data_IF_885473503785
#
_entry.id   IF_885473503785
#
_cell.length_a   1.000
_cell.length_b   1.000
_cell.length_c   1.000
_cell.angle_alpha   90.00
_cell.angle_beta   90.00
_cell.angle_gamma   90.00
#
_symmetry.space_group_name_H-M   'P 1'
#
loop_
_entity.id
_entity.type
_entity.pdbx_description
1 polymer ?
2 non-polymer ?
3 water ?
#
# COMPACT_ATOMS: atom_id res chain seq x y z
N UNK A 1 24.22 -13.95 -12.35
CA UNK A 1 22.86 -14.41 -12.14
C UNK A 1 21.87 -13.31 -11.66
N UNK A 2 20.58 -13.62 -11.78
CA UNK A 2 19.46 -12.79 -11.40
C UNK A 2 19.23 -12.70 -9.89
N UNK A 3 18.77 -11.57 -9.43
CA UNK A 3 18.31 -11.39 -8.08
C UNK A 3 16.84 -11.75 -7.87
N UNK A 4 16.55 -12.36 -6.75
CA UNK A 4 15.20 -12.67 -6.36
C UNK A 4 14.63 -11.73 -5.29
N UNK A 5 13.40 -11.32 -5.48
CA UNK A 5 12.71 -10.51 -4.53
C UNK A 5 11.54 -11.25 -3.87
N UNK A 6 11.49 -11.24 -2.56
CA UNK A 6 10.38 -11.82 -1.83
C UNK A 6 9.30 -10.77 -1.52
N UNK A 7 8.07 -11.07 -1.84
CA UNK A 7 6.95 -10.17 -1.57
C UNK A 7 5.86 -10.86 -0.77
N UNK A 8 5.69 -10.45 0.47
CA UNK A 8 4.62 -10.95 1.29
C UNK A 8 3.25 -10.42 0.83
N UNK A 9 2.21 -11.19 1.06
CA UNK A 9 0.89 -10.83 0.59
C UNK A 9 0.77 -10.56 -0.90
N UNK A 10 1.21 -11.48 -1.70
CA UNK A 10 1.28 -11.32 -3.13
C UNK A 10 -0.06 -11.14 -3.85
N UNK A 11 -1.13 -11.55 -3.25
CA UNK A 11 -2.48 -11.39 -3.78
C UNK A 11 -3.02 -9.97 -3.88
N UNK A 12 -2.50 -9.08 -3.07
CA UNK A 12 -3.01 -7.75 -2.89
C UNK A 12 -2.81 -6.77 -4.04
N UNK A 13 -3.52 -5.67 -3.98
CA UNK A 13 -3.56 -4.66 -5.01
C UNK A 13 -2.24 -3.95 -5.22
N UNK A 14 -1.68 -3.41 -4.19
CA UNK A 14 -0.34 -2.86 -4.24
C UNK A 14 0.75 -3.90 -4.54
N UNK A 15 0.64 -5.04 -3.94
CA UNK A 15 1.62 -6.09 -4.07
C UNK A 15 1.74 -6.56 -5.52
N UNK A 16 0.62 -6.71 -6.21
CA UNK A 16 0.61 -7.08 -7.62
C UNK A 16 1.26 -6.05 -8.54
N UNK A 17 1.04 -4.77 -8.31
CA UNK A 17 1.71 -3.74 -9.02
C UNK A 17 3.21 -3.72 -8.73
N UNK A 18 3.59 -3.94 -7.50
CA UNK A 18 4.96 -4.06 -7.16
C UNK A 18 5.56 -5.25 -7.92
N UNK A 19 4.89 -6.37 -7.92
CA UNK A 19 5.38 -7.55 -8.57
C UNK A 19 5.54 -7.32 -10.08
N UNK A 20 4.55 -6.73 -10.72
CA UNK A 20 4.63 -6.45 -12.13
C UNK A 20 5.78 -5.51 -12.45
N UNK A 21 6.00 -4.51 -11.64
CA UNK A 21 7.13 -3.68 -11.83
C UNK A 21 8.45 -4.37 -11.62
N UNK A 22 8.58 -5.11 -10.55
CA UNK A 22 9.81 -5.81 -10.25
C UNK A 22 10.17 -6.85 -11.33
N UNK A 23 9.19 -7.56 -11.81
CA UNK A 23 9.36 -8.48 -12.88
C UNK A 23 9.82 -7.78 -14.16
N UNK A 24 9.29 -6.61 -14.43
CA UNK A 24 9.64 -5.86 -15.60
C UNK A 24 11.09 -5.42 -15.64
N UNK A 25 11.67 -5.23 -14.50
CA UNK A 25 13.05 -4.84 -14.39
C UNK A 25 14.04 -6.03 -14.38
N UNK A 26 13.54 -7.21 -14.54
CA UNK A 26 14.36 -8.39 -14.57
C UNK A 26 14.63 -9.19 -13.31
N UNK A 27 14.09 -8.78 -12.20
CA UNK A 27 14.10 -9.57 -11.00
C UNK A 27 13.21 -10.77 -11.11
N UNK A 28 13.53 -11.79 -10.38
CA UNK A 28 12.61 -12.81 -10.06
C UNK A 28 11.85 -12.46 -8.79
N UNK A 29 10.71 -13.08 -8.60
CA UNK A 29 9.87 -12.86 -7.50
C UNK A 29 9.43 -14.12 -6.79
N UNK A 30 9.38 -14.07 -5.49
CA UNK A 30 8.73 -15.08 -4.71
C UNK A 30 7.69 -14.43 -3.84
N UNK A 31 6.46 -14.83 -3.99
CA UNK A 31 5.37 -14.27 -3.27
C UNK A 31 4.79 -15.14 -2.20
N UNK A 32 4.43 -14.57 -1.07
CA UNK A 32 3.65 -15.27 -0.07
C UNK A 32 2.13 -15.15 -0.27
N UNK A 33 1.46 -16.26 -0.10
CA UNK A 33 0.03 -16.33 -0.22
C UNK A 33 -0.58 -17.15 0.89
N UNK A 34 -1.82 -16.89 1.24
CA UNK A 34 -2.49 -17.62 2.27
C UNK A 34 -3.10 -18.94 1.83
N UNK A 35 -3.13 -19.21 0.54
CA UNK A 35 -3.57 -20.47 0.05
C UNK A 35 -2.88 -20.92 -1.23
N UNK A 36 -2.91 -22.22 -1.45
CA UNK A 36 -2.34 -22.78 -2.61
C UNK A 36 -2.98 -22.26 -3.89
N UNK A 37 -4.30 -22.22 -3.95
CA UNK A 37 -4.97 -21.77 -5.14
C UNK A 37 -4.68 -20.33 -5.45
N UNK A 38 -4.55 -19.54 -4.41
CA UNK A 38 -4.20 -18.16 -4.55
C UNK A 38 -2.85 -18.04 -5.22
N UNK A 39 -1.91 -18.85 -4.81
CA UNK A 39 -0.62 -18.87 -5.44
C UNK A 39 -0.67 -19.32 -6.88
N UNK A 40 -1.42 -20.36 -7.13
CA UNK A 40 -1.55 -20.91 -8.43
C UNK A 40 -2.15 -19.89 -9.38
N UNK A 41 -3.13 -19.13 -8.94
CA UNK A 41 -3.67 -18.10 -9.81
C UNK A 41 -2.65 -17.09 -10.19
N UNK A 42 -1.86 -16.63 -9.24
CA UNK A 42 -0.82 -15.66 -9.51
C UNK A 42 0.22 -16.18 -10.46
N UNK A 43 0.56 -17.43 -10.31
CA UNK A 43 1.50 -18.06 -11.19
C UNK A 43 1.01 -18.06 -12.63
N UNK A 44 -0.26 -18.30 -12.86
CA UNK A 44 -0.79 -18.22 -14.21
C UNK A 44 -0.72 -16.83 -14.80
N UNK A 45 -1.01 -15.83 -14.00
CA UNK A 45 -0.89 -14.44 -14.40
C UNK A 45 0.52 -13.95 -14.64
N UNK A 46 1.44 -14.29 -13.77
CA UNK A 46 2.79 -13.74 -13.83
C UNK A 46 3.91 -14.55 -14.50
N UNK A 47 3.68 -15.82 -14.76
CA UNK A 47 4.64 -16.60 -15.49
C UNK A 47 5.81 -17.18 -14.75
N UNK A 48 6.80 -17.52 -15.51
CA UNK A 48 7.89 -18.35 -15.06
C UNK A 48 8.81 -17.77 -14.00
N UNK A 49 8.96 -16.47 -13.99
CA UNK A 49 9.84 -15.78 -13.07
C UNK A 49 9.16 -15.51 -11.72
N UNK A 50 7.98 -16.01 -11.56
CA UNK A 50 7.25 -15.89 -10.34
C UNK A 50 7.03 -17.22 -9.65
N UNK A 51 7.37 -17.28 -8.40
CA UNK A 51 7.03 -18.42 -7.59
C UNK A 51 6.41 -18.01 -6.25
N UNK A 52 5.75 -18.94 -5.60
CA UNK A 52 5.03 -18.67 -4.39
C UNK A 52 5.26 -19.68 -3.28
N UNK A 53 5.06 -19.24 -2.06
CA UNK A 53 4.99 -20.10 -0.93
C UNK A 53 3.77 -19.76 -0.10
N UNK A 54 3.17 -20.77 0.48
CA UNK A 54 2.01 -20.58 1.28
C UNK A 54 2.38 -20.35 2.72
N UNK A 55 2.05 -19.17 3.20
CA UNK A 55 2.19 -18.79 4.59
C UNK A 55 0.86 -18.31 5.12
N UNK A 56 0.14 -19.22 5.73
CA UNK A 56 -1.21 -19.01 6.17
C UNK A 56 -1.41 -18.00 7.27
N UNK A 57 -0.53 -17.96 8.25
CA UNK A 57 -0.64 -17.07 9.38
C UNK A 57 0.65 -16.28 9.62
N UNK A 58 0.60 -14.98 9.53
CA UNK A 58 1.73 -14.17 9.83
C UNK A 58 2.15 -14.18 11.27
N UNK A 59 1.20 -14.24 12.17
CA UNK A 59 1.41 -13.96 13.57
C UNK A 59 1.91 -15.17 14.38
N UNK A 60 2.47 -16.14 13.72
CA UNK A 60 3.14 -17.20 14.40
C UNK A 60 4.66 -17.12 14.26
N UNK A 61 5.36 -17.31 15.35
CA UNK A 61 6.78 -17.29 15.37
C UNK A 61 7.32 -18.27 14.35
N UNK A 62 8.24 -17.81 13.56
CA UNK A 62 8.81 -18.58 12.48
C UNK A 62 7.94 -18.91 11.27
N UNK A 63 6.90 -18.15 11.06
CA UNK A 63 5.99 -18.39 10.01
C UNK A 63 6.63 -18.40 8.62
N UNK A 64 7.61 -17.55 8.40
CA UNK A 64 8.31 -17.47 7.15
C UNK A 64 9.58 -18.33 7.04
N UNK A 65 9.92 -19.08 8.07
CA UNK A 65 11.20 -19.77 8.09
C UNK A 65 11.33 -20.75 6.95
N UNK A 66 10.34 -21.57 6.76
CA UNK A 66 10.43 -22.55 5.73
C UNK A 66 10.51 -21.93 4.36
N UNK A 67 9.69 -20.94 4.10
CA UNK A 67 9.65 -20.29 2.82
C UNK A 67 10.98 -19.66 2.51
N UNK A 68 11.56 -19.00 3.47
CA UNK A 68 12.88 -18.44 3.30
C UNK A 68 13.95 -19.50 3.07
N UNK A 69 13.92 -20.58 3.80
CA UNK A 69 14.90 -21.63 3.65
C UNK A 69 14.84 -22.20 2.26
N UNK A 70 13.66 -22.28 1.70
CA UNK A 70 13.44 -22.76 0.35
C UNK A 70 13.98 -21.84 -0.76
N UNK A 71 14.21 -20.57 -0.44
CA UNK A 71 14.58 -19.62 -1.45
C UNK A 71 15.81 -18.81 -1.08
N UNK A 72 16.94 -19.48 -1.06
CA UNK A 72 18.23 -18.87 -0.72
C UNK A 72 18.67 -17.84 -1.74
N UNK A 73 18.08 -17.91 -2.90
CA UNK A 73 18.31 -16.93 -3.93
C UNK A 73 17.76 -15.53 -3.62
N UNK A 74 16.82 -15.44 -2.71
CA UNK A 74 16.21 -14.16 -2.37
C UNK A 74 17.19 -13.30 -1.56
N UNK A 75 17.42 -12.10 -2.01
CA UNK A 75 18.19 -11.13 -1.27
C UNK A 75 17.47 -9.82 -0.85
N UNK A 76 16.22 -9.68 -1.25
CA UNK A 76 15.33 -8.57 -0.94
C UNK A 76 13.99 -9.05 -0.38
N UNK A 77 13.50 -8.44 0.68
CA UNK A 77 12.20 -8.77 1.23
C UNK A 77 11.32 -7.55 1.29
N UNK A 78 10.19 -7.59 0.61
CA UNK A 78 9.19 -6.58 0.73
C UNK A 78 7.98 -7.11 1.51
N UNK A 79 7.84 -6.64 2.73
CA UNK A 79 6.75 -7.00 3.58
C UNK A 79 5.56 -6.06 3.41
N UNK A 80 4.60 -6.50 2.64
CA UNK A 80 3.43 -5.71 2.33
C UNK A 80 2.10 -6.20 2.93
N UNK A 81 2.03 -7.45 3.27
CA UNK A 81 0.83 -8.00 3.82
C UNK A 81 0.47 -7.41 5.17
N UNK A 82 -0.75 -6.97 5.28
CA UNK A 82 -1.35 -6.47 6.47
C UNK A 82 -2.86 -6.57 6.40
N UNK A 83 -3.52 -6.70 7.53
CA UNK A 83 -4.97 -6.60 7.53
C UNK A 83 -5.45 -5.25 7.10
N UNK A 84 -6.46 -5.30 6.30
CA UNK A 84 -7.12 -4.11 5.88
C UNK A 84 -8.64 -4.19 6.02
N UNK A 85 -9.16 -5.07 6.84
CA UNK A 85 -10.57 -5.19 7.04
C UNK A 85 -10.93 -4.56 8.35
N UNK A 86 -11.72 -3.50 8.28
CA UNK A 86 -12.10 -2.72 9.42
C UNK A 86 -13.26 -3.22 10.25
N UNK A 87 -14.02 -4.15 9.74
CA UNK A 87 -15.15 -4.56 10.47
C UNK A 87 -14.87 -5.94 10.97
N UNK A 88 -14.60 -6.04 12.24
CA UNK A 88 -14.11 -7.27 12.82
C UNK A 88 -14.74 -7.58 14.16
N UNK A 89 -14.78 -8.85 14.52
CA UNK A 89 -15.17 -9.22 15.87
C UNK A 89 -14.20 -8.75 16.95
N UNK A 90 -12.91 -8.95 16.71
CA UNK A 90 -11.87 -8.69 17.69
C UNK A 90 -10.77 -7.87 17.01
N UNK A 91 -10.65 -6.62 17.38
CA UNK A 91 -9.67 -5.76 16.79
C UNK A 91 -8.26 -6.22 17.01
N UNK A 92 -7.97 -6.75 18.17
CA UNK A 92 -6.66 -7.27 18.43
C UNK A 92 -6.25 -8.52 17.63
N UNK A 93 -7.09 -9.54 17.64
CA UNK A 93 -6.80 -10.73 16.93
C UNK A 93 -6.78 -10.55 15.42
N UNK A 94 -7.65 -9.70 14.92
CA UNK A 94 -7.80 -9.55 13.53
C UNK A 94 -7.09 -8.38 12.86
N UNK A 95 -6.70 -7.40 13.61
CA UNK A 95 -6.03 -6.29 13.04
C UNK A 95 -4.64 -6.04 13.65
N UNK A 96 -4.60 -5.78 14.93
CA UNK A 96 -3.39 -5.42 15.58
C UNK A 96 -2.32 -6.49 15.66
N UNK A 97 -2.63 -7.67 16.13
CA UNK A 97 -1.64 -8.72 16.26
C UNK A 97 -1.02 -9.20 14.94
N UNK A 98 -1.78 -9.47 13.92
CA UNK A 98 -1.18 -9.86 12.64
C UNK A 98 -0.27 -8.81 12.08
N UNK A 99 -0.60 -7.55 12.16
CA UNK A 99 0.32 -6.56 11.72
C UNK A 99 1.59 -6.49 12.57
N UNK A 100 1.43 -6.35 13.88
CA UNK A 100 2.55 -6.16 14.75
C UNK A 100 3.42 -7.41 14.98
N UNK A 101 2.82 -8.48 15.42
CA UNK A 101 3.49 -9.74 15.54
C UNK A 101 3.96 -10.31 14.22
N UNK A 102 3.13 -10.22 13.21
CA UNK A 102 3.49 -10.69 11.92
C UNK A 102 4.75 -9.96 11.43
N UNK A 103 4.82 -8.67 11.62
CA UNK A 103 5.98 -7.92 11.27
C UNK A 103 7.25 -8.29 12.09
N UNK A 104 7.12 -8.39 13.38
CA UNK A 104 8.16 -8.78 14.28
C UNK A 104 8.70 -10.18 13.92
N UNK A 105 7.83 -11.11 13.66
CA UNK A 105 8.18 -12.46 13.26
C UNK A 105 8.85 -12.60 11.84
N UNK A 106 8.44 -11.79 10.89
CA UNK A 106 9.07 -11.80 9.60
C UNK A 106 10.54 -11.39 9.75
N UNK A 107 10.76 -10.30 10.44
CA UNK A 107 12.07 -9.80 10.60
C UNK A 107 12.97 -10.80 11.32
N UNK A 108 12.45 -11.42 12.35
CA UNK A 108 13.18 -12.40 13.05
C UNK A 108 13.51 -13.61 12.16
N UNK A 109 12.58 -14.01 11.34
CA UNK A 109 12.78 -15.12 10.41
C UNK A 109 13.89 -14.79 9.43
N UNK A 110 13.93 -13.59 8.92
CA UNK A 110 14.94 -13.16 7.98
C UNK A 110 16.31 -13.23 8.64
N UNK A 111 16.43 -12.74 9.85
CA UNK A 111 17.67 -12.82 10.56
C UNK A 111 18.07 -14.25 10.88
N UNK A 112 17.13 -15.08 11.27
CA UNK A 112 17.42 -16.44 11.58
C UNK A 112 17.87 -17.29 10.37
N UNK A 113 17.16 -17.20 9.27
CA UNK A 113 17.33 -18.09 8.15
C UNK A 113 17.66 -17.47 6.79
N UNK A 114 17.74 -16.18 6.74
CA UNK A 114 18.03 -15.52 5.52
C UNK A 114 19.04 -14.42 5.67
N UNK A 115 20.24 -14.76 6.07
CA UNK A 115 21.32 -13.80 6.27
C UNK A 115 21.79 -13.09 5.01
N UNK A 116 21.51 -13.68 3.88
CA UNK A 116 21.80 -13.12 2.60
C UNK A 116 20.97 -11.90 2.25
N UNK A 117 19.86 -11.69 2.93
CA UNK A 117 19.02 -10.57 2.59
C UNK A 117 19.65 -9.27 3.08
N UNK A 118 20.03 -8.49 2.11
CA UNK A 118 20.53 -7.14 2.20
C UNK A 118 19.54 -5.96 2.50
N UNK A 119 18.35 -6.07 1.96
CA UNK A 119 17.36 -5.03 2.06
C UNK A 119 15.97 -5.56 2.42
N UNK A 120 15.33 -4.85 3.32
CA UNK A 120 13.97 -5.06 3.68
C UNK A 120 13.19 -3.74 3.59
N UNK A 121 12.01 -3.81 3.00
CA UNK A 121 11.12 -2.69 2.90
C UNK A 121 9.82 -3.06 3.56
N UNK A 122 9.40 -2.24 4.51
CA UNK A 122 8.14 -2.44 5.12
C UNK A 122 7.11 -1.45 4.56
N UNK A 123 5.98 -1.96 4.15
CA UNK A 123 4.91 -1.13 3.64
C UNK A 123 4.09 -0.59 4.85
N UNK A 124 4.33 0.64 5.19
CA UNK A 124 3.62 1.28 6.27
C UNK A 124 2.46 2.08 5.68
N UNK A 125 2.14 3.20 6.30
CA UNK A 125 1.09 4.08 5.89
C UNK A 125 1.17 5.46 6.53
N UNK A 126 0.48 6.40 5.96
CA UNK A 126 0.35 7.71 6.56
C UNK A 126 -0.30 7.62 7.93
N UNK A 127 -1.12 6.61 8.16
CA UNK A 127 -1.78 6.39 9.42
C UNK A 127 -0.83 6.12 10.57
N UNK A 128 0.36 5.67 10.25
CA UNK A 128 1.45 5.57 11.19
C UNK A 128 1.96 6.90 11.72
N UNK A 129 1.74 7.94 10.95
CA UNK A 129 2.28 9.23 11.17
C UNK A 129 1.33 10.25 11.80
N UNK A 130 0.11 9.82 11.96
CA UNK A 130 -0.99 10.69 12.25
C UNK A 130 -2.15 10.05 12.94
N UNK A 131 -3.15 10.87 13.22
CA UNK A 131 -4.43 10.47 13.74
C UNK A 131 -5.51 11.03 12.86
N UNK A 132 -6.69 10.48 12.93
CA UNK A 132 -7.64 10.72 11.88
C UNK A 132 -7.99 12.18 11.70
N UNK A 133 -8.26 12.88 12.78
CA UNK A 133 -8.61 14.28 12.68
C UNK A 133 -7.50 15.15 12.06
N UNK A 134 -6.25 14.76 12.16
CA UNK A 134 -5.13 15.43 11.56
C UNK A 134 -5.03 15.38 10.09
N UNK A 135 -5.40 14.27 9.49
CA UNK A 135 -5.21 14.05 8.10
C UNK A 135 -5.96 15.04 7.22
N UNK A 136 -7.07 15.49 7.71
CA UNK A 136 -7.92 16.41 7.02
C UNK A 136 -7.75 17.83 7.41
N UNK A 137 -6.73 18.13 8.17
CA UNK A 137 -6.56 19.46 8.66
C UNK A 137 -5.68 20.32 7.76
N UNK A 138 -6.18 21.46 7.34
CA UNK A 138 -5.40 22.40 6.53
C UNK A 138 -4.23 22.95 7.28
N UNK A 139 -4.26 22.88 8.58
CA UNK A 139 -3.17 23.34 9.38
C UNK A 139 -2.07 22.33 9.71
N UNK A 140 -2.28 21.09 9.40
CA UNK A 140 -1.30 20.04 9.65
C UNK A 140 -0.34 19.86 8.49
N UNK A 141 0.92 19.85 8.81
CA UNK A 141 1.94 19.50 7.91
C UNK A 141 2.64 18.20 8.33
N UNK A 142 2.37 17.13 7.62
CA UNK A 142 3.14 15.93 7.81
C UNK A 142 4.47 15.92 7.10
N UNK A 143 5.40 15.18 7.69
CA UNK A 143 6.72 14.88 7.18
C UNK A 143 7.16 13.45 7.46
N UNK A 144 8.33 13.09 6.95
CA UNK A 144 8.92 11.82 7.20
C UNK A 144 9.23 11.61 8.69
N UNK A 145 9.35 12.67 9.45
CA UNK A 145 9.51 12.64 10.89
C UNK A 145 8.27 12.38 11.76
N UNK A 146 7.10 12.47 11.18
CA UNK A 146 5.85 12.43 11.89
C UNK A 146 5.50 11.04 12.40
N UNK A 147 5.08 10.98 13.64
CA UNK A 147 4.60 9.76 14.26
C UNK A 147 3.22 9.97 14.92
N UNK A 148 2.35 9.02 14.75
CA UNK A 148 1.06 9.07 15.36
C UNK A 148 1.12 9.03 16.88
N UNK A 149 0.28 9.81 17.49
CA UNK A 149 0.11 9.83 18.91
C UNK A 149 -0.88 8.83 19.47
N UNK A 150 -1.58 8.08 18.63
CA UNK A 150 -2.53 7.14 19.12
C UNK A 150 -1.91 6.06 19.95
N UNK A 151 -2.54 5.78 21.07
CA UNK A 151 -2.16 4.72 21.97
C UNK A 151 -2.68 3.37 21.57
N UNK A 152 -2.02 2.33 22.00
CA UNK A 152 -2.47 0.99 21.74
C UNK A 152 -3.86 0.75 22.37
N UNK A 153 -4.06 1.23 23.56
CA UNK A 153 -5.33 1.09 24.23
C UNK A 153 -6.48 1.79 23.45
N UNK A 154 -6.23 3.00 22.97
CA UNK A 154 -7.17 3.70 22.14
C UNK A 154 -7.41 2.96 20.82
N UNK A 155 -6.34 2.40 20.28
CA UNK A 155 -6.41 1.76 18.99
C UNK A 155 -7.34 0.58 18.97
N UNK A 156 -7.50 -0.09 20.08
CA UNK A 156 -8.35 -1.25 20.24
C UNK A 156 -9.87 -1.05 20.03
N UNK A 157 -10.34 0.15 20.26
CA UNK A 157 -11.75 0.40 20.44
C UNK A 157 -12.64 0.09 19.24
N UNK A 158 -12.13 0.33 18.07
CA UNK A 158 -12.80 -0.02 16.86
C UNK A 158 -11.89 -0.12 15.65
N UNK A 159 -12.45 -0.68 14.61
CA UNK A 159 -11.69 -1.18 13.49
C UNK A 159 -10.83 -0.18 12.80
N UNK A 160 -11.33 1.00 12.54
CA UNK A 160 -10.53 2.01 11.92
C UNK A 160 -9.34 2.44 12.76
N UNK A 161 -9.56 2.72 14.03
CA UNK A 161 -8.52 3.03 14.96
C UNK A 161 -7.55 1.89 15.13
N UNK A 162 -8.03 0.67 15.08
CA UNK A 162 -7.20 -0.47 15.12
C UNK A 162 -6.23 -0.52 13.93
N UNK A 163 -6.70 -0.20 12.73
CA UNK A 163 -5.82 -0.14 11.56
C UNK A 163 -4.77 0.90 11.72
N UNK A 164 -5.13 2.06 12.22
CA UNK A 164 -4.18 3.12 12.47
C UNK A 164 -3.10 2.66 13.43
N UNK A 165 -3.50 2.04 14.51
CA UNK A 165 -2.60 1.48 15.45
C UNK A 165 -1.76 0.36 14.90
N UNK A 166 -2.34 -0.49 14.09
CA UNK A 166 -1.64 -1.61 13.53
C UNK A 166 -0.43 -1.14 12.74
N UNK A 167 -0.60 -0.10 11.96
CA UNK A 167 0.47 0.44 11.20
C UNK A 167 1.56 1.14 12.01
N UNK A 168 1.17 1.98 12.94
CA UNK A 168 2.10 2.68 13.75
C UNK A 168 2.96 1.72 14.56
N UNK A 169 2.35 0.78 15.24
CA UNK A 169 3.05 -0.20 16.04
C UNK A 169 3.93 -1.22 15.32
N UNK A 170 3.46 -1.72 14.22
CA UNK A 170 4.27 -2.54 13.39
C UNK A 170 5.49 -1.80 12.87
N UNK A 171 5.34 -0.60 12.38
CA UNK A 171 6.46 0.19 11.91
C UNK A 171 7.49 0.53 13.00
N UNK A 172 7.01 0.92 14.17
CA UNK A 172 7.85 1.15 15.32
C UNK A 172 8.61 -0.15 15.68
N UNK A 173 7.94 -1.27 15.63
CA UNK A 173 8.53 -2.53 15.91
C UNK A 173 9.65 -2.87 14.91
N UNK A 174 9.41 -2.56 13.65
CA UNK A 174 10.42 -2.78 12.62
C UNK A 174 11.68 -1.95 12.88
N UNK A 175 11.52 -0.66 13.17
CA UNK A 175 12.62 0.19 13.52
C UNK A 175 13.32 -0.29 14.81
N UNK A 176 12.54 -0.72 15.77
CA UNK A 176 13.07 -1.25 16.98
C UNK A 176 13.91 -2.52 16.76
N UNK A 177 13.46 -3.38 15.89
CA UNK A 177 14.18 -4.58 15.61
C UNK A 177 15.55 -4.26 15.04
N UNK A 178 15.60 -3.34 14.14
CA UNK A 178 16.83 -2.99 13.52
C UNK A 178 17.79 -2.47 14.58
N UNK A 179 17.33 -1.64 15.47
CA UNK A 179 18.16 -1.14 16.51
C UNK A 179 18.66 -2.20 17.47
N UNK A 180 17.75 -3.01 17.97
CA UNK A 180 18.00 -4.05 18.91
C UNK A 180 18.75 -5.29 18.43
N UNK A 181 18.44 -5.74 17.22
CA UNK A 181 18.91 -7.00 16.68
C UNK A 181 20.04 -6.93 15.67
N UNK A 182 20.34 -5.75 15.17
CA UNK A 182 21.51 -5.58 14.37
C UNK A 182 21.61 -6.61 13.22
N UNK A 183 20.61 -6.62 12.35
CA UNK A 183 20.58 -7.54 11.23
C UNK A 183 21.51 -7.18 10.10
N UNK A 184 21.70 -8.14 9.23
CA UNK A 184 22.45 -7.97 8.02
C UNK A 184 21.82 -6.97 7.06
N UNK A 185 20.52 -6.82 7.10
CA UNK A 185 19.82 -5.97 6.17
C UNK A 185 19.65 -4.54 6.64
N UNK A 186 19.55 -3.63 5.70
CA UNK A 186 19.06 -2.31 5.93
C UNK A 186 17.53 -2.21 5.70
N UNK A 187 16.89 -1.42 6.51
CA UNK A 187 15.47 -1.28 6.45
C UNK A 187 15.07 0.05 5.89
N UNK A 188 14.00 0.05 5.17
CA UNK A 188 13.35 1.25 4.76
C UNK A 188 11.84 1.07 4.74
N UNK A 189 11.09 2.16 4.85
CA UNK A 189 9.65 2.08 4.84
C UNK A 189 9.05 2.93 3.77
N UNK A 190 7.89 2.55 3.32
CA UNK A 190 7.07 3.35 2.44
C UNK A 190 5.73 3.66 3.11
N UNK A 191 5.39 4.93 3.18
CA UNK A 191 4.26 5.42 3.94
C UNK A 191 3.24 6.15 3.03
N UNK A 192 2.39 5.38 2.40
CA UNK A 192 1.39 5.94 1.48
C UNK A 192 0.12 6.48 2.12
N UNK A 193 -0.48 7.40 1.40
CA UNK A 193 -1.84 7.85 1.58
C UNK A 193 -2.82 6.93 0.81
N UNK A 194 -4.03 7.39 0.56
CA UNK A 194 -4.97 6.58 -0.21
C UNK A 194 -4.39 6.23 -1.58
N UNK A 195 -4.46 4.97 -1.92
CA UNK A 195 -3.91 4.50 -3.15
C UNK A 195 -4.97 4.24 -4.23
N UNK A 196 -4.86 4.99 -5.31
CA UNK A 196 -5.72 4.87 -6.47
C UNK A 196 -4.92 4.40 -7.70
N UNK A 197 -5.64 3.96 -8.71
CA UNK A 197 -5.07 3.50 -9.93
C UNK A 197 -5.46 2.11 -10.40
N UNK A 198 -5.16 1.79 -11.64
CA UNK A 198 -5.56 0.50 -12.22
C UNK A 198 -4.90 -0.68 -11.55
N UNK A 199 -5.55 -1.83 -11.56
CA UNK A 199 -4.99 -3.07 -11.08
C UNK A 199 -3.93 -3.58 -12.03
N UNK A 200 -2.97 -4.35 -11.53
CA UNK A 200 -1.91 -4.86 -12.36
C UNK A 200 -2.39 -5.74 -13.54
N UNK A 201 -3.41 -6.53 -13.29
CA UNK A 201 -3.99 -7.41 -14.28
C UNK A 201 -5.48 -7.21 -14.41
N UNK A 202 -5.93 -7.19 -15.65
CA UNK A 202 -7.32 -7.06 -15.99
C UNK A 202 -8.14 -8.17 -15.37
N UNK A 203 -7.57 -9.34 -15.30
CA UNK A 203 -8.18 -10.53 -14.78
C UNK A 203 -8.54 -10.44 -13.31
N UNK A 204 -7.87 -9.59 -12.59
CA UNK A 204 -8.08 -9.41 -11.21
C UNK A 204 -9.09 -8.34 -10.90
N UNK A 205 -9.56 -7.66 -11.89
CA UNK A 205 -10.50 -6.59 -11.68
C UNK A 205 -11.83 -7.06 -11.05
N UNK A 206 -12.42 -8.09 -11.59
CA UNK A 206 -13.67 -8.53 -11.07
C UNK A 206 -13.63 -9.06 -9.59
N UNK A 207 -12.51 -9.61 -9.17
CA UNK A 207 -12.50 -10.31 -7.91
C UNK A 207 -12.71 -9.73 -6.51
N UNK A 208 -11.99 -8.72 -6.08
CA UNK A 208 -12.31 -8.12 -4.78
C UNK A 208 -12.10 -6.66 -4.87
N UNK A 209 -12.82 -5.91 -4.08
CA UNK A 209 -12.77 -4.50 -4.18
C UNK A 209 -11.82 -3.95 -3.16
N UNK A 210 -10.65 -3.56 -3.58
CA UNK A 210 -9.72 -2.99 -2.66
C UNK A 210 -10.34 -1.73 -2.11
N UNK A 211 -10.21 -1.54 -0.83
CA UNK A 211 -10.91 -0.46 -0.21
C UNK A 211 -10.52 0.88 -0.77
N UNK A 212 -9.24 1.20 -0.93
CA UNK A 212 -8.85 2.44 -1.57
C UNK A 212 -9.23 2.62 -3.07
N UNK A 213 -9.00 1.65 -3.89
CA UNK A 213 -9.29 1.74 -5.32
C UNK A 213 -10.78 1.94 -5.54
N UNK A 214 -11.59 1.31 -4.72
CA UNK A 214 -13.01 1.37 -4.82
C UNK A 214 -13.55 2.76 -4.53
N UNK A 215 -12.81 3.60 -3.86
CA UNK A 215 -13.21 4.97 -3.64
C UNK A 215 -13.31 5.72 -4.96
N UNK A 216 -12.42 5.44 -5.87
CA UNK A 216 -12.61 5.88 -7.22
C UNK A 216 -13.72 5.11 -7.98
N UNK A 217 -13.58 3.82 -8.04
CA UNK A 217 -14.41 2.98 -8.88
C UNK A 217 -15.90 2.90 -8.55
N UNK A 218 -16.25 3.14 -7.31
CA UNK A 218 -17.58 3.20 -6.85
C UNK A 218 -18.41 4.33 -7.50
N UNK A 219 -17.76 5.31 -8.08
CA UNK A 219 -18.47 6.41 -8.68
C UNK A 219 -19.37 5.92 -9.79
N UNK A 220 -18.99 4.83 -10.42
CA UNK A 220 -19.71 4.19 -11.47
C UNK A 220 -21.06 3.64 -10.99
N UNK A 221 -21.18 3.42 -9.71
CA UNK A 221 -22.41 2.97 -9.13
C UNK A 221 -23.39 4.06 -8.69
N UNK A 222 -22.97 5.30 -8.79
CA UNK A 222 -23.84 6.38 -8.51
C UNK A 222 -24.90 6.51 -9.60
N UNK A 223 -25.97 7.16 -9.28
CA UNK A 223 -26.98 7.47 -10.25
C UNK A 223 -27.28 8.94 -10.18
N UNK A 224 -28.01 9.43 -11.15
CA UNK A 224 -28.08 10.85 -11.43
C UNK A 224 -28.58 11.66 -10.27
N UNK A 225 -29.39 11.08 -9.43
CA UNK A 225 -29.95 11.80 -8.30
C UNK A 225 -29.21 11.67 -6.96
N UNK A 226 -28.18 10.85 -6.94
CA UNK A 226 -27.37 10.65 -5.80
C UNK A 226 -26.61 11.90 -5.43
N UNK A 227 -26.20 11.97 -4.18
CA UNK A 227 -25.34 13.03 -3.71
C UNK A 227 -23.91 12.87 -4.24
N UNK A 228 -23.20 13.97 -4.28
CA UNK A 228 -21.79 13.93 -4.54
C UNK A 228 -21.15 13.14 -3.40
N UNK A 229 -20.23 12.25 -3.69
CA UNK A 229 -19.58 11.51 -2.62
C UNK A 229 -18.85 12.41 -1.69
N UNK A 230 -18.83 12.11 -0.41
CA UNK A 230 -18.11 12.91 0.60
C UNK A 230 -16.66 12.49 0.82
N UNK A 231 -16.24 11.51 0.07
CA UNK A 231 -14.93 11.01 0.14
C UNK A 231 -13.93 12.14 -0.08
N UNK A 232 -12.87 12.18 0.72
CA UNK A 232 -11.88 13.20 0.63
C UNK A 232 -10.55 12.81 1.25
N UNK A 233 -9.51 13.54 0.94
CA UNK A 233 -8.19 13.28 1.44
C UNK A 233 -7.07 13.57 0.45
N UNK A 234 -5.95 12.90 0.64
CA UNK A 234 -4.85 12.92 -0.27
C UNK A 234 -4.70 11.56 -0.95
N UNK A 235 -4.23 11.57 -2.17
CA UNK A 235 -4.04 10.38 -2.96
C UNK A 235 -2.60 10.15 -3.38
N UNK A 236 -2.32 8.93 -3.73
CA UNK A 236 -1.16 8.55 -4.46
C UNK A 236 -1.45 7.41 -5.42
N UNK A 237 -0.93 7.50 -6.61
CA UNK A 237 -1.09 6.46 -7.62
C UNK A 237 -0.33 5.17 -7.29
N UNK A 238 -0.98 4.08 -7.53
CA UNK A 238 -0.46 2.79 -7.17
C UNK A 238 0.89 2.52 -7.85
N UNK A 239 1.02 2.95 -9.09
CA UNK A 239 2.21 2.79 -9.84
C UNK A 239 3.39 3.57 -9.25
N UNK A 240 3.09 4.75 -8.74
CA UNK A 240 4.04 5.50 -7.98
C UNK A 240 4.46 4.84 -6.66
N UNK A 241 3.52 4.23 -5.94
CA UNK A 241 3.85 3.51 -4.74
C UNK A 241 4.78 2.34 -5.04
N UNK A 242 4.50 1.64 -6.10
CA UNK A 242 5.33 0.56 -6.53
C UNK A 242 6.76 1.00 -6.89
N UNK A 243 6.88 2.09 -7.61
CA UNK A 243 8.15 2.64 -7.96
C UNK A 243 8.90 3.04 -6.72
N UNK A 244 8.20 3.54 -5.71
CA UNK A 244 8.79 3.86 -4.42
C UNK A 244 9.36 2.65 -3.70
N UNK A 245 8.68 1.54 -3.79
CA UNK A 245 9.20 0.32 -3.24
C UNK A 245 10.51 -0.09 -3.94
N UNK A 246 10.56 0.06 -5.24
CA UNK A 246 11.76 -0.20 -5.98
C UNK A 246 12.90 0.68 -5.58
N UNK A 247 12.65 1.96 -5.49
CA UNK A 247 13.61 2.91 -5.02
C UNK A 247 14.04 2.53 -3.60
N UNK A 248 13.12 2.08 -2.81
CA UNK A 248 13.34 1.82 -1.42
C UNK A 248 14.39 0.77 -1.15
N UNK A 249 14.49 -0.20 -2.06
CA UNK A 249 15.55 -1.17 -2.00
C UNK A 249 16.76 -1.01 -2.92
N UNK A 250 16.57 -0.37 -4.06
CA UNK A 250 17.62 -0.07 -5.01
C UNK A 250 18.60 1.01 -4.64
N UNK A 251 18.13 2.10 -4.07
CA UNK A 251 18.94 3.28 -3.79
C UNK A 251 19.63 3.27 -2.43
N UNK A 252 20.90 3.64 -2.44
CA UNK A 252 21.68 3.72 -1.24
C UNK A 252 21.09 4.77 -0.29
N UNK A 253 20.56 5.83 -0.84
CA UNK A 253 19.98 6.96 -0.14
C UNK A 253 18.77 6.57 0.71
N UNK A 254 18.09 5.52 0.30
CA UNK A 254 16.90 5.00 0.94
C UNK A 254 17.12 4.22 2.22
N UNK A 255 18.34 3.83 2.49
CA UNK A 255 18.59 3.04 3.65
C UNK A 255 18.29 3.82 4.92
N UNK A 256 17.49 3.21 5.76
CA UNK A 256 17.10 3.81 7.01
C UNK A 256 16.14 4.97 6.92
N UNK A 257 15.48 5.09 5.79
CA UNK A 257 14.50 6.12 5.55
C UNK A 257 13.05 5.67 5.60
N UNK A 258 12.19 6.60 6.00
CA UNK A 258 10.77 6.55 5.80
C UNK A 258 10.39 7.45 4.63
N UNK A 259 9.58 6.90 3.76
CA UNK A 259 9.16 7.61 2.59
C UNK A 259 7.69 7.91 2.60
N UNK A 260 7.36 9.18 2.63
CA UNK A 260 6.00 9.63 2.64
C UNK A 260 5.52 9.77 1.20
N UNK A 261 4.58 8.94 0.82
CA UNK A 261 4.09 8.89 -0.54
C UNK A 261 2.71 9.50 -0.65
N UNK A 262 2.70 10.78 -0.94
CA UNK A 262 1.53 11.60 -0.99
C UNK A 262 1.56 12.63 -2.12
N UNK A 263 0.48 12.75 -2.85
CA UNK A 263 0.41 13.67 -3.93
C UNK A 263 -0.55 14.83 -3.67
N UNK A 264 -1.70 14.85 -4.30
CA UNK A 264 -2.60 15.98 -4.15
C UNK A 264 -3.92 15.64 -3.43
N UNK A 265 -4.52 16.65 -2.86
CA UNK A 265 -5.82 16.65 -2.29
C UNK A 265 -6.95 16.56 -3.28
N UNK A 266 -7.97 15.84 -2.89
CA UNK A 266 -9.18 15.67 -3.63
C UNK A 266 -10.39 15.54 -2.71
N UNK A 267 -11.53 15.73 -3.32
CA UNK A 267 -12.81 15.33 -2.79
C UNK A 267 -13.71 14.67 -3.81
N UNK A 268 -14.93 14.41 -3.42
CA UNK A 268 -15.91 13.83 -4.29
C UNK A 268 -16.21 14.65 -5.53
N UNK A 269 -16.20 15.95 -5.40
CA UNK A 269 -16.36 16.82 -6.54
C UNK A 269 -15.23 16.72 -7.55
N UNK A 270 -14.02 16.62 -7.06
CA UNK A 270 -12.84 16.45 -7.88
C UNK A 270 -12.99 15.15 -8.70
N UNK A 271 -13.41 14.09 -8.04
CA UNK A 271 -13.62 12.83 -8.64
C UNK A 271 -14.71 12.82 -9.72
N UNK A 272 -15.84 13.39 -9.41
CA UNK A 272 -16.94 13.53 -10.33
C UNK A 272 -16.57 14.36 -11.56
N UNK A 273 -15.85 15.42 -11.35
CA UNK A 273 -15.46 16.29 -12.42
C UNK A 273 -14.57 15.56 -13.42
N UNK A 274 -13.65 14.78 -12.93
CA UNK A 274 -12.80 14.03 -13.79
C UNK A 274 -13.54 12.99 -14.60
N UNK A 275 -14.33 12.19 -13.94
CA UNK A 275 -15.03 11.13 -14.59
C UNK A 275 -16.02 11.61 -15.67
N UNK A 276 -16.75 12.65 -15.37
CA UNK A 276 -17.71 13.18 -16.30
C UNK A 276 -17.10 13.75 -17.59
N UNK A 277 -15.99 14.46 -17.51
CA UNK A 277 -15.26 14.92 -18.66
C UNK A 277 -14.64 13.82 -19.52
N UNK A 278 -13.98 12.90 -18.90
CA UNK A 278 -13.40 11.73 -19.50
C UNK A 278 -14.31 10.65 -20.03
N UNK A 279 -15.43 10.43 -19.41
CA UNK A 279 -16.39 9.41 -19.77
C UNK A 279 -17.77 10.04 -19.95
N UNK A 280 -17.88 10.87 -20.98
CA UNK A 280 -19.06 11.68 -21.20
C UNK A 280 -20.32 10.88 -21.54
N UNK A 281 -20.18 9.64 -21.94
CA UNK A 281 -21.27 8.74 -22.05
C UNK A 281 -21.89 8.42 -20.71
N UNK A 282 -21.19 8.63 -19.63
CA UNK A 282 -21.72 8.40 -18.28
C UNK A 282 -22.37 9.61 -17.63
N UNK A 283 -22.31 10.73 -18.32
CA UNK A 283 -22.70 12.00 -17.76
C UNK A 283 -24.12 11.99 -17.33
N UNK A 284 -24.97 11.42 -18.16
CA UNK A 284 -26.38 11.35 -17.88
C UNK A 284 -26.77 10.35 -16.82
N UNK A 285 -25.84 9.52 -16.45
CA UNK A 285 -26.04 8.53 -15.45
C UNK A 285 -25.38 8.84 -14.11
N UNK A 286 -24.89 10.04 -13.93
CA UNK A 286 -24.17 10.43 -12.77
C UNK A 286 -24.59 11.77 -12.26
N UNK A 287 -24.36 12.04 -10.99
CA UNK A 287 -24.63 13.38 -10.46
C UNK A 287 -23.65 14.42 -10.98
N UNK A 288 -24.07 15.68 -10.93
CA UNK A 288 -23.28 16.80 -11.36
C UNK A 288 -22.59 17.56 -10.24
N UNK A 289 -23.31 17.77 -9.17
CA UNK A 289 -22.85 18.59 -8.08
C UNK A 289 -22.55 20.00 -8.51
N UNK A 290 -21.42 20.51 -8.07
CA UNK A 290 -21.02 21.84 -8.33
C UNK A 290 -19.64 21.84 -8.89
N UNK A 291 -19.53 21.73 -10.20
CA UNK A 291 -18.22 21.49 -10.79
C UNK A 291 -17.20 22.54 -10.49
N UNK A 292 -16.01 22.10 -10.10
CA UNK A 292 -14.88 22.94 -9.75
C UNK A 292 -15.09 23.87 -8.58
N UNK A 293 -15.97 23.49 -7.68
CA UNK A 293 -16.18 24.14 -6.41
C UNK A 293 -15.20 23.67 -5.36
N UNK A 294 -14.44 22.64 -5.64
CA UNK A 294 -13.42 22.18 -4.74
C UNK A 294 -12.30 23.19 -4.67
N UNK A 295 -11.92 23.60 -3.49
CA UNK A 295 -10.83 24.52 -3.31
C UNK A 295 -9.91 24.05 -2.19
N UNK A 296 -8.70 23.68 -2.52
CA UNK A 296 -7.72 23.22 -1.55
C UNK A 296 -6.59 24.17 -1.19
N UNK A 297 -6.72 25.41 -1.57
CA UNK A 297 -5.68 26.40 -1.42
C UNK A 297 -5.32 26.76 0.04
N UNK A 298 -6.21 26.53 0.95
CA UNK A 298 -5.94 26.70 2.36
C UNK A 298 -5.01 25.65 2.99
N UNK A 299 -4.87 24.50 2.35
CA UNK A 299 -4.18 23.39 2.96
C UNK A 299 -2.69 23.54 2.85
N UNK A 300 -2.01 23.56 3.97
CA UNK A 300 -0.58 23.62 3.95
C UNK A 300 -0.01 22.38 3.25
N UNK A 301 0.98 22.54 2.40
CA UNK A 301 1.54 21.40 1.75
C UNK A 301 2.32 20.54 2.72
N UNK A 302 2.12 19.25 2.67
CA UNK A 302 2.91 18.37 3.46
C UNK A 302 4.40 18.36 3.03
N UNK A 303 5.28 18.10 3.98
CA UNK A 303 6.69 18.07 3.74
C UNK A 303 7.26 16.70 3.34
N UNK A 304 7.17 16.42 2.07
CA UNK A 304 7.70 15.24 1.45
C UNK A 304 8.94 15.50 0.64
N UNK A 305 9.62 16.59 0.91
CA UNK A 305 10.75 17.02 0.12
C UNK A 305 11.86 16.01 0.06
N UNK A 306 12.17 15.42 1.18
CA UNK A 306 13.18 14.40 1.26
C UNK A 306 12.82 13.17 0.40
N UNK A 307 11.59 12.72 0.53
CA UNK A 307 11.13 11.58 -0.20
C UNK A 307 11.23 11.84 -1.69
N UNK A 308 10.78 12.98 -2.15
CA UNK A 308 10.81 13.32 -3.57
C UNK A 308 12.21 13.37 -4.13
N UNK A 309 13.14 13.94 -3.37
CA UNK A 309 14.54 13.96 -3.72
C UNK A 309 15.13 12.55 -3.81
N UNK A 310 14.84 11.70 -2.87
CA UNK A 310 15.28 10.36 -2.92
C UNK A 310 14.68 9.58 -4.10
N UNK A 311 13.39 9.68 -4.28
CA UNK A 311 12.73 8.99 -5.37
C UNK A 311 13.15 9.47 -6.77
N UNK A 312 13.21 10.76 -6.96
CA UNK A 312 13.66 11.34 -8.20
C UNK A 312 12.79 11.12 -9.44
N UNK A 313 11.51 10.88 -9.25
CA UNK A 313 10.56 10.86 -10.34
C UNK A 313 9.31 11.65 -10.02
N UNK A 314 8.59 12.01 -11.05
CA UNK A 314 7.35 12.72 -10.96
C UNK A 314 6.15 11.77 -10.84
N UNK A 315 5.17 12.17 -10.07
CA UNK A 315 3.98 11.38 -9.82
C UNK A 315 2.92 11.49 -10.92
N UNK A 316 2.11 10.47 -11.08
CA UNK A 316 0.93 10.49 -11.87
C UNK A 316 -0.01 11.51 -11.25
N UNK A 317 -0.63 12.33 -12.07
CA UNK A 317 -1.62 13.24 -11.58
C UNK A 317 -2.96 12.57 -11.33
N UNK A 318 -3.81 13.23 -10.60
CA UNK A 318 -5.04 12.64 -10.12
C UNK A 318 -5.98 12.19 -11.24
N UNK A 319 -6.11 13.01 -12.24
CA UNK A 319 -6.93 12.70 -13.37
C UNK A 319 -6.43 11.44 -14.09
N UNK A 320 -5.15 11.34 -14.27
CA UNK A 320 -4.59 10.21 -14.94
C UNK A 320 -4.83 8.93 -14.16
N UNK A 321 -4.62 8.96 -12.87
CA UNK A 321 -4.80 7.80 -12.03
C UNK A 321 -6.27 7.36 -12.07
N UNK A 322 -7.14 8.31 -11.90
CA UNK A 322 -8.55 8.07 -11.99
C UNK A 322 -8.97 7.55 -13.37
N UNK A 323 -8.58 8.20 -14.44
CA UNK A 323 -8.98 7.80 -15.78
C UNK A 323 -8.45 6.38 -16.06
N UNK A 324 -7.22 6.11 -15.73
CA UNK A 324 -6.64 4.82 -15.97
C UNK A 324 -7.43 3.76 -15.20
N UNK A 325 -7.82 4.06 -13.98
CA UNK A 325 -8.54 3.11 -13.18
C UNK A 325 -9.92 2.79 -13.77
N UNK A 326 -10.64 3.82 -14.18
CA UNK A 326 -11.94 3.70 -14.81
C UNK A 326 -11.93 3.03 -16.17
N UNK A 327 -10.96 3.34 -16.99
CA UNK A 327 -10.83 2.74 -18.30
C UNK A 327 -10.71 1.25 -18.13
N UNK A 328 -9.95 0.80 -17.15
CA UNK A 328 -9.84 -0.60 -16.90
C UNK A 328 -11.14 -1.27 -16.51
N UNK A 329 -11.89 -0.68 -15.62
CA UNK A 329 -13.13 -1.24 -15.19
C UNK A 329 -14.13 -1.30 -16.36
N UNK A 330 -14.15 -0.29 -17.18
CA UNK A 330 -14.99 -0.29 -18.35
C UNK A 330 -14.59 -1.38 -19.34
N UNK A 331 -13.31 -1.54 -19.56
CA UNK A 331 -12.84 -2.53 -20.49
C UNK A 331 -13.30 -3.92 -20.12
N UNK A 332 -13.28 -4.19 -18.85
CA UNK A 332 -13.63 -5.50 -18.37
C UNK A 332 -15.15 -5.73 -18.29
N UNK A 333 -15.86 -4.63 -18.31
CA UNK A 333 -17.31 -4.46 -18.18
C UNK A 333 -17.74 -4.18 -16.77
X LIG B 1 -5.34 -5.32 0.18
X LIG B 1 -5.54 -5.09 -1.30
X LIG B 1 -6.45 -5.92 1.00
X LIG B 1 -4.01 -6.19 0.39
X LIG B 1 -3.80 -6.93 1.60
X LIG B 1 -3.16 -8.27 1.29
X LIG B 1 -2.48 -8.77 2.45
X LIG B 1 -4.20 -9.31 0.87
X LIG B 1 -3.95 -9.77 -0.45
X LIG B 1 -4.08 -10.44 1.87
X LIG B 1 -3.76 -11.66 1.20
X LIG B 1 -2.99 -10.05 2.84
X LIG B 1 -3.52 -9.99 4.23
X LIG B 1 -4.45 -9.10 4.66
X LIG B 1 -4.73 -9.32 5.97
X LIG B 1 -3.96 -10.34 6.39
X LIG B 1 -3.76 -11.07 7.67
X LIG B 1 -4.45 -10.74 8.78
X LIG B 1 -2.87 -12.09 7.68
X LIG B 1 -2.17 -12.45 6.57
X LIG B 1 -2.31 -11.81 5.38
X LIG B 1 -3.17 -10.78 5.23
X LIG B 1 -4.93 -3.90 0.84
X LIG B 1 -4.08 -2.82 0.01
X LIG B 1 -4.92 -1.58 -0.14
X LIG B 1 -3.52 -3.50 -1.22
X LIG B 1 -2.86 -2.48 1.00
X LIG B 1 -1.56 -3.04 0.77
X LIG B 1 -0.61 -2.61 1.88
X LIG B 1 -0.25 -1.23 1.72
X LIG B 1 -1.25 -2.76 3.26
X LIG B 1 -0.53 -3.73 4.04
X LIG B 1 -1.18 -1.40 3.90
X LIG B 1 -0.46 -1.45 5.13
X LIG B 1 -0.50 -0.48 2.91
X LIG B 1 -1.36 0.68 2.61
X LIG B 1 -2.22 0.61 1.58
X LIG B 1 -3.04 1.70 1.29
X LIG B 1 -4.00 1.62 0.14
X LIG B 1 -4.88 2.46 0.03
X LIG B 1 -3.86 0.64 -0.75
X LIG B 1 -2.97 2.84 2.07
X LIG B 1 -2.07 2.88 3.12
X LIG B 1 -1.27 1.77 3.38
X LIG B 1 -4.92 -12.65 0.68
X LIG B 1 -4.28 -14.01 0.68
X LIG B 1 -6.03 -12.47 1.68
X LIG B 1 -5.25 -12.11 -0.70
X LIG B 1 -3.17 -6.35 2.27
X LIG B 1 -4.76 -7.09 2.10
X LIG B 1 -2.45 -8.14 0.46
X LIG B 1 -5.20 -8.86 0.94
X LIG B 1 -3.04 -10.07 -0.53
X LIG B 1 -5.03 -10.54 2.42
X LIG B 1 -2.18 -10.79 2.80
X LIG B 1 -4.91 -8.34 4.04
X LIG B 1 -5.12 -9.98 8.76
X LIG B 1 -4.30 -11.25 9.64
X LIG B 1 -1.47 -13.26 6.64
X LIG B 1 -1.19 -2.68 -0.19
X LIG B 1 -1.63 -4.12 0.74
X LIG B 1 0.29 -3.24 1.84
X LIG B 1 -2.30 -3.07 3.14
X LIG B 1 0.35 -3.38 4.24
X LIG B 1 -2.21 -1.03 4.08
X LIG B 1 -1.06 -1.32 5.88
X LIG B 1 0.45 -0.13 3.34
X LIG B 1 -2.28 -0.28 0.98
X LIG B 1 -4.50 0.57 -1.53
X LIG B 1 -3.12 -0.04 -0.64
X LIG B 1 -3.60 3.70 1.85
X LIG B 1 -1.99 3.76 3.74
X LIG B 1 -0.57 1.80 4.20
#
# INVERSE_FOLDING_TARGET
>A
MTTSVFVSGATGYLAQQIIALVLSKGYKVVGSVRSEEKGANLKKLYGDDFSYEVVKVLEQKGAFDEALKKHPEVTIFLHTASPVTFEVEDTEKEILIPAINGTKYVLQSIKDVAPQITRVVYTSSVVAMSVPEELGSPDVVLSEASWSSLSYEQSKTHGVLAYFGSKQFAERAAWEFVEQEKPNFALSTVNPVYIFGPQAKDEEVKGTLNHSAEMVNSVLKLNKDDDVPATTGTFIDVRDVAKAHLAAFEKDEAKGERLLLSNTRFNGQTLLDVVRKNFPQLADKLPVGKPHSDDFSAFKEWNDKKTKKILGFEYFDFETSVVDSIKQVLKVQG
>B hetero
1 NAP PA O1A O2A O5B C5B C4B O4B C3B O3B C2B O2B C1B N9A C8A N7A C5A C6A N6A N1A C2A N3A C4A O3 PN O1N O2N O5D C5D C4D O4D C3D O3D C2D O2D C1D N1N C2N C3N C7N O7N N7N C4N C5N C6N P2B O1X O2X O3X H51A H52A H4B H3B HO3A H2B H1B H8A H61A H62A H2A H51N H52N H4D H3D HO3N H2D HO2N H1D H2N H71N H72N H4N H5N H6N
#
